data_IF_588330476778
#
_entry.id   IF_588330476778
#
_cell.length_a   1.000
_cell.length_b   1.000
_cell.length_c   1.000
_cell.angle_alpha   90.00
_cell.angle_beta   90.00
_cell.angle_gamma   90.00
#
_symmetry.space_group_name_H-M   'P 1'
#
loop_
_entity.id
_entity.type
_entity.pdbx_description
1 polymer ?
#
# COMPACT_ATOMS: atom_id res chain seq x y z
N UNK A 1 -32.56 0.47 -9.53
CA UNK A 1 -30.90 0.08 -10.62
C UNK A 1 -30.68 -0.78 -9.32
N UNK A 2 -30.03 -1.90 -9.26
CA UNK A 2 -28.91 -2.74 -8.25
C UNK A 2 -27.83 -2.68 -8.83
N UNK A 3 -26.86 -1.76 -8.25
CA UNK A 3 -25.56 -1.83 -8.35
C UNK A 3 -24.52 -2.91 -7.87
N UNK A 4 -24.44 -4.27 -8.79
CA UNK A 4 -24.05 -5.04 -8.19
C UNK A 4 -22.08 -4.88 -8.41
N UNK A 5 -21.80 -4.78 -7.84
CA UNK A 5 -20.40 -4.34 -8.06
C UNK A 5 -19.41 -5.74 -7.99
N UNK A 6 -18.68 -6.20 -9.28
CA UNK A 6 -17.75 -7.55 -8.98
C UNK A 6 -16.79 -7.15 -7.96
N UNK A 7 -16.73 -7.86 -7.28
CA UNK A 7 -14.97 -7.97 -6.49
C UNK A 7 -13.91 -8.72 -7.09
N UNK A 8 -13.04 -7.40 -7.84
CA UNK A 8 -12.16 -8.10 -8.49
C UNK A 8 -10.91 -8.21 -7.23
N UNK A 9 -10.89 -9.29 -7.22
CA UNK A 9 -9.79 -9.40 -6.58
C UNK A 9 -8.14 -9.25 -7.37
N UNK A 10 -7.82 -8.10 -8.00
CA UNK A 10 -6.24 -7.77 -8.21
C UNK A 10 -5.60 -6.89 -7.64
N UNK A 11 -4.97 -8.03 -6.50
CA UNK A 11 -3.84 -7.80 -5.66
C UNK A 11 -2.59 -8.30 -5.92
N UNK A 12 -3.50 -9.71 -6.38
CA UNK A 12 -1.82 -10.89 -6.63
C UNK A 12 -1.48 -11.30 -8.25
N UNK A 13 -2.34 -11.24 -8.85
CA UNK A 13 -2.19 -11.41 -10.19
C UNK A 13 -1.64 -10.84 -11.30
N UNK A 14 -1.00 -9.64 -10.84
CA UNK A 14 -0.46 -8.47 -12.23
C UNK A 14 0.87 -8.89 -12.81
N UNK A 15 1.10 -9.46 -11.51
CA UNK A 15 2.97 -9.85 -11.14
C UNK A 15 3.61 -11.64 -12.35
N UNK A 16 2.29 -11.74 -12.84
CA UNK A 16 2.87 -13.05 -13.67
C UNK A 16 3.10 -12.93 -15.12
N UNK A 17 2.90 -11.95 -15.75
CA UNK A 17 2.61 -11.92 -17.55
C UNK A 17 3.41 -11.51 -17.65
N UNK A 18 5.12 -11.65 -17.11
CA UNK A 18 5.53 -10.84 -18.29
C UNK A 18 7.55 -11.53 -18.09
N UNK A 19 7.01 -13.20 -17.79
CA UNK A 19 8.27 -14.03 -17.89
C UNK A 19 8.87 -14.84 -19.90
N UNK A 20 9.05 -14.10 -20.83
CA UNK A 20 9.74 -14.21 -21.94
C UNK A 20 10.76 -15.52 -21.39
N UNK A 21 10.85 -16.73 -22.08
CA UNK A 21 11.95 -17.23 -21.85
C UNK A 21 13.25 -16.62 -21.63
N UNK A 22 14.37 -16.65 -21.15
CA UNK A 22 15.52 -17.12 -20.54
C UNK A 22 15.71 -18.24 -19.69
N UNK A 23 16.42 -19.41 -20.06
CA UNK A 23 17.21 -20.17 -19.34
C UNK A 23 18.64 -19.31 -19.18
N UNK A 24 18.32 -18.58 -17.82
CA UNK A 24 19.71 -17.96 -17.07
C UNK A 24 19.43 -18.42 -15.67
N UNK A 25 20.81 -18.98 -15.62
CA UNK A 25 21.42 -19.28 -14.40
C UNK A 25 20.91 -18.50 -13.23
N UNK A 26 19.63 -18.31 -12.33
CA UNK A 26 19.41 -17.38 -10.89
C UNK A 26 20.73 -17.54 -10.50
N UNK A 27 21.29 -16.59 -10.35
CA UNK A 27 22.17 -15.72 -9.35
C UNK A 27 21.14 -16.07 -8.09
N UNK A 28 21.85 -16.59 -6.91
CA UNK A 28 21.43 -17.02 -5.72
C UNK A 28 22.29 -16.16 -4.97
N UNK A 29 21.69 -14.80 -4.73
CA UNK A 29 21.73 -13.98 -3.53
C UNK A 29 21.78 -14.42 -2.24
N UNK A 30 22.43 -15.13 -1.65
CA UNK A 30 21.97 -15.43 -0.47
C UNK A 30 22.33 -14.25 0.40
N UNK A 31 21.90 -13.21 0.78
CA UNK A 31 21.88 -12.56 1.85
C UNK A 31 21.09 -13.37 2.85
N UNK A 32 21.42 -13.38 4.05
CA UNK A 32 21.01 -13.65 5.37
C UNK A 32 20.05 -13.31 5.47
N UNK A 33 18.81 -12.36 4.41
CA UNK A 33 17.78 -11.80 4.83
C UNK A 33 16.23 -11.77 3.78
N UNK A 34 16.97 -12.31 2.43
CA UNK A 34 15.90 -12.74 1.82
C UNK A 34 15.73 -13.94 1.67
N UNK A 35 13.97 -13.76 1.64
CA UNK A 35 13.26 -14.93 1.55
C UNK A 35 12.98 -15.53 -0.04
N UNK A 36 13.05 -16.57 -0.82
CA UNK A 36 13.36 -16.50 -1.71
C UNK A 36 11.34 -17.57 -1.75
N UNK A 37 11.16 -16.80 -2.56
CA UNK A 37 9.49 -17.17 -2.73
C UNK A 37 9.68 -18.59 -3.89
N UNK A 38 10.08 -19.28 -4.01
CA UNK A 38 9.38 -20.56 -5.14
C UNK A 38 8.12 -20.49 -5.28
N UNK A 39 7.74 -19.68 -6.20
CA UNK A 39 6.07 -20.63 -6.46
C UNK A 39 6.40 -21.47 -7.21
N UNK A 40 5.99 -22.43 -7.52
CA UNK A 40 5.20 -23.96 -8.16
C UNK A 40 5.69 -23.59 -9.68
N UNK A 41 6.28 -24.40 -10.44
CA UNK A 41 6.30 -24.35 -11.59
C UNK A 41 4.80 -24.39 -12.31
N UNK A 42 3.86 -23.29 -12.20
CA UNK A 42 2.98 -23.63 -12.92
C UNK A 42 3.14 -23.88 -13.88
N UNK A 43 2.50 -25.16 -14.21
CA UNK A 43 2.94 -25.86 -15.73
C UNK A 43 2.32 -25.09 -16.74
N UNK A 44 2.63 -24.53 -18.24
CA UNK A 44 2.00 -23.76 -18.87
C UNK A 44 0.74 -24.10 -19.28
N UNK A 45 -0.05 -25.01 -18.61
CA UNK A 45 -1.61 -25.71 -19.23
C UNK A 45 -2.57 -24.74 -18.49
N UNK A 46 -2.52 -24.01 -16.69
CA UNK A 46 -3.34 -23.08 -16.21
C UNK A 46 -4.03 -22.07 -16.83
N UNK A 47 -5.18 -21.98 -17.66
CA UNK A 47 -5.98 -21.49 -17.85
C UNK A 47 -5.89 -20.42 -16.70
N UNK A 48 -6.59 -19.64 -16.62
CA UNK A 48 -6.99 -18.39 -16.12
C UNK A 48 -8.08 -19.43 -15.04
N UNK A 49 -9.18 -19.92 -15.55
CA UNK A 49 -10.16 -21.07 -14.65
C UNK A 49 -9.41 -21.48 -13.65
N UNK A 50 -8.38 -21.98 -14.06
CA UNK A 50 -7.98 -23.01 -12.79
C UNK A 50 -7.73 -21.83 -11.56
N UNK A 51 -7.67 -21.12 -11.66
CA UNK A 51 -7.72 -20.24 -9.84
C UNK A 51 -9.19 -19.55 -9.76
N UNK A 52 -9.63 -19.64 -10.49
CA UNK A 52 -11.22 -19.54 -10.38
C UNK A 52 -12.17 -20.72 -9.72
N UNK A 53 -11.20 -22.17 -10.16
CA UNK A 53 -12.03 -23.34 -9.92
C UNK A 53 -11.75 -23.67 -8.64
N UNK A 54 -10.42 -22.63 -7.82
CA UNK A 54 -9.90 -23.00 -6.93
C UNK A 54 -10.84 -21.80 -5.46
N UNK A 55 -11.92 -21.34 -6.13
CA UNK A 55 -12.15 -19.95 -5.41
C UNK A 55 -13.95 -21.15 -5.00
N UNK A 56 -14.06 -21.74 -3.78
CA UNK A 56 -15.02 -22.55 -3.25
C UNK A 56 -15.83 -21.06 -2.86
N UNK A 57 -17.56 -21.56 -2.67
CA UNK A 57 -18.19 -20.33 -2.36
C UNK A 57 -18.24 -19.13 -2.40
N UNK A 58 -18.08 -18.16 -3.76
CA UNK A 58 -17.69 -16.48 -3.54
C UNK A 58 -18.79 -16.08 -2.35
N UNK A 59 -18.57 -15.50 -1.76
CA UNK A 59 -19.49 -14.48 -1.42
C UNK A 59 -19.69 -13.23 -2.01
N UNK A 60 -20.85 -12.61 -2.35
CA UNK A 60 -21.32 -11.24 -2.67
C UNK A 60 -21.49 -10.60 -1.88
N UNK A 61 -20.74 -9.35 -1.09
CA UNK A 61 -21.27 -8.40 -0.05
C UNK A 61 -21.69 -6.97 -0.94
N UNK A 62 -23.02 -7.24 -0.68
CA UNK A 62 -23.61 -5.34 -1.15
C UNK A 62 -23.24 -4.58 -0.14
N UNK A 63 -22.64 -3.30 -1.01
CA UNK A 63 -22.64 -2.32 0.09
C UNK A 63 -23.51 -1.34 0.36
N UNK A 64 -24.29 -0.70 1.54
CA UNK A 64 -25.27 -0.35 2.27
C UNK A 64 -24.75 0.88 2.39
N UNK A 65 -24.78 1.80 1.35
CA UNK A 65 -24.39 3.54 1.84
C UNK A 65 -25.63 4.16 1.40
N UNK A 66 -25.02 5.31 2.62
CA UNK A 66 -26.70 6.48 2.19
C UNK A 66 -26.97 7.02 0.66
N UNK A 67 -27.68 7.70 0.76
CA UNK A 67 -28.40 8.50 -0.62
C UNK A 67 -26.95 9.01 -1.20
N UNK A 68 -26.64 9.77 -0.73
CA UNK A 68 -25.37 10.95 -0.86
C UNK A 68 -24.03 10.22 -1.10
N UNK A 69 -23.60 9.26 -0.76
CA UNK A 69 -22.56 8.35 -0.88
C UNK A 69 -22.36 7.77 -2.34
N UNK A 70 -22.00 8.75 -3.25
CA UNK A 70 -21.47 8.03 -4.37
C UNK A 70 -20.05 7.89 -4.76
N UNK A 71 -19.62 6.22 -5.27
CA UNK A 71 -18.44 5.68 -5.14
C UNK A 71 -18.50 5.86 -6.85
N UNK A 72 -17.33 5.95 -6.60
CA UNK A 72 -16.73 6.13 -8.33
C UNK A 72 -16.28 4.98 -8.65
N UNK A 73 -15.20 4.46 -7.61
CA UNK A 73 -14.44 3.49 -7.33
C UNK A 73 -13.75 3.10 -6.77
N UNK A 74 -13.72 1.14 -6.61
CA UNK A 74 -12.63 0.76 -5.15
C UNK A 74 -11.44 0.83 -5.49
N UNK A 75 -10.50 1.63 -5.42
CA UNK A 75 -8.54 1.71 -5.85
C UNK A 75 -8.00 1.05 -5.07
N UNK A 76 -8.21 1.02 -3.46
CA UNK A 76 -8.08 0.52 -2.38
C UNK A 76 -8.58 -0.13 -1.94
N UNK A 77 -8.68 -1.83 -1.08
CA UNK A 77 -9.51 -2.05 0.02
C UNK A 77 -8.62 -2.80 0.89
N UNK A 78 -8.68 -2.53 2.20
CA UNK A 78 -8.20 -3.37 3.54
C UNK A 78 -8.97 -4.19 3.92
N UNK A 79 -9.04 -4.81 4.93
CA UNK A 79 -9.81 -5.84 5.87
C UNK A 79 -9.13 -5.80 7.04
N UNK A 80 -9.36 -5.21 8.49
CA UNK A 80 -9.34 -5.10 9.46
C UNK A 80 -10.07 -5.17 10.67
N UNK A 81 -10.08 -6.10 11.79
CA UNK A 81 -10.80 -6.14 12.60
C UNK A 81 -12.66 -6.46 12.37
N UNK A 82 -12.90 -7.30 11.41
CA UNK A 82 -14.29 -7.26 10.65
C UNK A 82 -15.11 -6.52 10.06
N UNK A 83 -13.92 -5.06 9.28
CA UNK A 83 -14.44 -4.20 8.63
C UNK A 83 -14.18 -4.23 7.57
N UNK A 84 -14.57 -3.75 6.47
CA UNK A 84 -14.21 -3.22 5.58
C UNK A 84 -13.67 -2.13 5.23
N UNK A 85 -12.39 -1.42 4.58
CA UNK A 85 -11.85 0.08 4.66
C UNK A 85 -11.44 0.16 2.78
N UNK A 86 -12.22 1.11 2.59
CA UNK A 86 -11.86 1.08 1.04
C UNK A 86 -11.82 3.21 0.42
N UNK A 87 -10.97 2.92 -0.33
CA UNK A 87 -10.58 3.80 -0.73
C UNK A 87 -10.85 4.43 -1.98
N UNK A 88 -11.93 5.27 -2.17
CA UNK A 88 -11.79 5.89 -3.22
C UNK A 88 -11.04 7.52 -3.98
N UNK A 89 -10.09 7.12 -4.45
CA UNK A 89 -9.76 7.91 -5.16
C UNK A 89 -10.30 9.45 -5.74
N UNK A 90 -11.31 8.93 -6.73
CA UNK A 90 -11.78 9.96 -7.61
C UNK A 90 -12.62 10.94 -6.75
N UNK A 91 -13.22 10.44 -5.31
CA UNK A 91 -14.19 11.40 -4.66
C UNK A 91 -12.68 11.62 -3.53
N UNK A 92 -11.79 11.65 -3.17
CA UNK A 92 -10.79 11.30 -2.28
C UNK A 92 -11.22 11.09 -0.90
N UNK A 93 -11.82 10.02 -0.84
CA UNK A 93 -12.88 9.65 0.31
C UNK A 93 -12.00 8.45 0.85
N UNK A 94 -12.67 8.25 2.06
CA UNK A 94 -12.27 6.90 2.87
C UNK A 94 -13.82 6.36 3.57
N UNK A 95 -13.84 5.11 2.61
CA UNK A 95 -15.33 4.29 3.86
C UNK A 95 -14.65 3.29 4.53
N UNK A 96 -15.67 3.46 5.74
CA UNK A 96 -15.70 2.15 6.30
C UNK A 96 -16.87 1.16 6.14
N UNK A 97 -17.24 0.26 6.39
CA UNK A 97 -18.64 -0.60 6.46
C UNK A 97 -18.43 -1.97 7.56
N UNK A 98 -18.79 -2.48 8.18
CA UNK A 98 -18.68 -3.79 8.49
C UNK A 98 -18.76 -4.95 7.40
N UNK A 99 -18.99 -6.15 8.31
CA UNK A 99 -18.95 -7.47 7.79
C UNK A 99 -20.01 -7.65 7.14
N UNK A 100 -20.85 -6.99 6.82
CA UNK A 100 -22.49 -7.67 6.09
C UNK A 100 -22.49 -5.88 4.87
N UNK A 101 -21.37 -5.18 5.08
CA UNK A 101 -21.04 -4.26 3.99
C UNK A 101 -22.09 -2.88 4.32
N UNK A 102 -23.05 -2.42 5.54
CA UNK A 102 -23.18 -1.89 6.33
C UNK A 102 -22.30 -0.33 6.34
N UNK A 103 -22.44 1.11 5.66
CA UNK A 103 -21.92 2.20 6.40
C UNK A 103 -21.51 2.06 7.79
N UNK A 104 -20.60 2.19 8.64
CA UNK A 104 -20.05 2.83 9.78
C UNK A 104 -20.22 4.25 9.52
N UNK A 105 -18.35 4.93 8.29
CA UNK A 105 -18.72 6.09 8.41
C UNK A 105 -17.89 6.15 7.38
N UNK A 106 -17.66 7.71 6.88
CA UNK A 106 -16.84 8.26 5.54
C UNK A 106 -15.74 9.08 6.63
N UNK A 107 -14.89 9.04 6.14
CA UNK A 107 -13.49 10.61 5.74
C UNK A 107 -13.61 10.94 4.46
N UNK A 108 -14.47 12.29 4.81
CA UNK A 108 -14.89 13.17 3.10
C UNK A 108 -13.67 14.52 3.42
N UNK A 109 -12.80 14.82 4.08
CA UNK A 109 -11.99 15.94 4.75
C UNK A 109 -10.96 16.46 3.71
N UNK A 110 -11.61 16.85 2.34
CA UNK A 110 -10.34 17.47 1.78
C UNK A 110 -10.53 18.70 1.95
N UNK A 111 -9.07 19.79 2.35
CA UNK A 111 -8.79 20.52 2.73
C UNK A 111 -7.51 21.01 2.86
N UNK A 112 -7.60 22.20 3.76
CA UNK A 112 -5.61 22.21 5.21
C UNK A 112 -5.89 22.61 6.08
N UNK A 113 -7.12 22.75 6.85
CA UNK A 113 -7.58 22.55 8.21
C UNK A 113 -6.76 21.60 8.97
N UNK A 114 -7.05 21.95 10.20
CA UNK A 114 -6.82 20.24 11.18
C UNK A 114 -7.38 19.13 10.74
N UNK A 115 -7.27 17.70 10.55
CA UNK A 115 -7.77 17.03 10.37
C UNK A 115 -8.26 16.39 8.80
N UNK A 116 -7.82 17.59 8.13
CA UNK A 116 -7.95 18.05 6.59
C UNK A 116 -7.18 17.15 5.70
N UNK A 117 -6.74 16.58 4.26
CA UNK A 117 -6.02 16.53 3.75
C UNK A 117 -6.17 16.81 1.61
N UNK A 118 -5.03 17.35 1.00
CA UNK A 118 -5.49 17.51 -0.23
C UNK A 118 -5.19 16.05 -1.30
N UNK A 119 -4.72 15.15 -0.98
CA UNK A 119 -4.72 14.17 -1.46
C UNK A 119 -4.56 12.83 -0.44
N UNK A 120 -5.42 11.55 -0.58
CA UNK A 120 -5.53 10.79 0.29
C UNK A 120 -4.91 9.73 -0.50
N UNK A 121 -3.26 9.68 -0.68
CA UNK A 121 -2.46 8.92 -1.55
C UNK A 121 -2.65 7.37 -1.63
N UNK A 122 -2.37 7.10 0.22
CA UNK A 122 -3.00 5.75 0.60
C UNK A 122 -2.94 5.76 2.18
N UNK A 123 -3.58 5.06 2.74
CA UNK A 123 -3.80 4.61 4.09
C UNK A 123 -3.20 3.55 4.89
N UNK A 124 -3.30 3.11 6.09
CA UNK A 124 -3.33 1.63 6.66
C UNK A 124 -3.74 2.19 8.19
N UNK A 125 -4.24 0.60 8.74
CA UNK A 125 -5.11 0.54 10.08
C UNK A 125 -4.15 0.18 10.89
N UNK A 126 -4.01 0.46 11.69
CA UNK A 126 -3.53 -0.15 13.39
C UNK A 126 -3.53 -0.09 14.35
N UNK A 127 -4.57 -1.39 15.17
CA UNK A 127 -5.43 -0.80 16.43
C UNK A 127 -6.75 0.05 15.94
N UNK A 128 -6.56 1.01 16.99
CA UNK A 128 -8.08 1.46 16.55
C UNK A 128 -7.51 3.27 15.88
N UNK A 129 -6.79 3.36 15.14
CA UNK A 129 -6.07 4.23 14.61
C UNK A 129 -6.05 4.13 13.11
N UNK A 130 -7.03 4.81 12.32
CA UNK A 130 -6.60 5.01 10.56
C UNK A 130 -5.47 6.18 10.56
N UNK A 131 -4.50 5.87 9.91
CA UNK A 131 -3.51 6.53 9.48
C UNK A 131 -3.66 6.87 7.70
N UNK A 132 -3.85 8.16 7.30
CA UNK A 132 -3.93 8.47 5.68
C UNK A 132 -2.57 9.37 5.36
N UNK A 133 -2.49 8.87 4.54
CA UNK A 133 -0.67 9.98 3.64
C UNK A 133 -1.63 10.80 3.28
N UNK A 134 -1.13 12.20 2.97
CA UNK A 134 -1.28 13.13 2.07
C UNK A 134 0.18 13.48 1.93
N UNK A 135 0.41 13.07 0.37
CA UNK A 135 1.46 13.20 -0.49
C UNK A 135 1.71 14.82 -0.87
N UNK A 136 0.86 15.63 -1.25
CA UNK A 136 0.87 17.38 -1.32
C UNK A 136 1.24 17.45 -0.71
N UNK A 137 1.08 17.63 1.00
CA UNK A 137 1.49 18.64 2.13
C UNK A 137 2.47 17.25 2.72
N UNK A 138 3.16 16.72 2.73
CA UNK A 138 3.79 15.71 3.07
C UNK A 138 3.82 15.09 4.90
N UNK A 139 2.47 14.38 5.18
CA UNK A 139 1.63 14.59 6.32
C UNK A 139 1.07 13.73 6.48
N UNK A 140 1.07 12.86 7.53
CA UNK A 140 -0.09 11.41 7.87
C UNK A 140 -1.04 12.17 9.00
N UNK A 141 -2.26 12.20 8.59
CA UNK A 141 -3.35 12.45 9.63
C UNK A 141 -3.94 11.02 9.95
N UNK A 142 -4.07 11.54 11.68
CA UNK A 142 -4.84 9.67 11.86
C UNK A 142 -6.13 10.02 12.65
N UNK A 143 -6.60 9.03 12.08
CA UNK A 143 -8.34 9.29 12.39
C UNK A 143 -8.45 8.08 13.34
N UNK A 144 -9.91 7.98 14.15
CA UNK A 144 -10.49 6.81 14.82
C UNK A 144 -11.16 6.19 13.54
N UNK A 145 -10.53 4.60 13.85
CA UNK A 145 -11.16 3.51 13.59
C UNK A 145 -12.40 3.52 13.70
N UNK A 146 -12.78 3.46 15.19
CA UNK A 146 -13.89 3.53 15.37
C UNK A 146 -15.39 4.23 14.55
N UNK A 147 -14.89 5.49 14.69
CA UNK A 147 -16.02 6.78 14.04
C UNK A 147 -15.80 7.31 13.02
N UNK A 148 -14.51 7.38 12.78
CA UNK A 148 -13.54 8.20 11.53
C UNK A 148 -13.27 9.78 12.42
N UNK A 149 -13.25 9.98 13.47
CA UNK A 149 -13.15 11.07 13.60
C UNK A 149 -11.57 11.59 14.12
N UNK A 150 -11.64 13.03 13.13
CA UNK A 150 -9.43 13.22 13.68
C UNK A 150 -8.72 13.33 14.98
N UNK A 151 -7.95 12.71 14.73
CA UNK A 151 -7.20 12.52 16.32
C UNK A 151 -5.93 13.51 16.21
N UNK A 152 -4.81 13.42 15.67
CA UNK A 152 -3.95 14.44 15.13
C UNK A 152 -3.04 14.51 14.18
N UNK A 153 -2.05 14.98 13.94
CA UNK A 153 -1.39 14.73 13.00
C UNK A 153 -0.26 14.24 13.02
N UNK A 154 0.48 14.27 11.89
CA UNK A 154 1.97 13.44 12.49
C UNK A 154 2.77 14.46 11.04
N UNK A 155 3.58 15.12 11.25
CA UNK A 155 4.44 15.78 10.20
C UNK A 155 6.13 15.14 9.97
N UNK A 156 6.20 14.86 8.82
CA UNK A 156 7.42 13.99 8.21
C UNK A 156 8.30 15.11 8.62
N UNK A 157 9.11 14.74 8.91
CA UNK A 157 10.54 15.80 8.87
C UNK A 157 10.86 15.86 7.86
N UNK A 158 11.00 15.10 6.73
CA UNK A 158 11.67 14.92 5.74
C UNK A 158 10.80 15.68 4.60
N UNK A 159 11.18 16.74 3.50
CA UNK A 159 10.58 16.63 2.56
C UNK A 159 10.74 15.28 1.52
N UNK A 160 9.82 14.40 1.24
CA UNK A 160 9.50 13.77 0.25
C UNK A 160 8.46 13.21 -0.74
N UNK A 161 8.09 12.59 -1.80
CA UNK A 161 7.40 12.04 -2.56
C UNK A 161 7.16 10.64 -1.95
N UNK A 162 6.64 10.78 -0.98
CA UNK A 162 5.58 9.30 -0.24
C UNK A 162 4.63 9.24 -0.82
N UNK A 163 4.01 7.80 -1.54
CA UNK A 163 3.31 7.24 -2.01
C UNK A 163 2.53 5.65 -1.42
N UNK A 164 3.14 5.10 -0.41
CA UNK A 164 2.72 4.30 0.35
C UNK A 164 3.09 4.13 1.51
N UNK A 165 2.21 3.89 2.77
CA UNK A 165 2.28 4.09 3.87
C UNK A 165 1.86 2.48 4.41
N UNK A 166 2.31 2.33 5.55
CA UNK A 166 2.77 0.84 6.63
C UNK A 166 3.07 1.07 7.82
N UNK A 167 1.97 0.50 9.09
CA UNK A 167 2.11 -0.14 10.24
C UNK A 167 3.01 -1.40 10.77
N UNK A 168 4.35 -1.05 10.94
CA UNK A 168 4.67 -2.52 11.79
C UNK A 168 5.45 -1.95 12.57
N UNK A 169 5.75 -3.08 13.67
CA UNK A 169 6.47 -2.44 14.60
C UNK A 169 6.50 -1.77 15.81
N UNK A 170 5.43 -0.90 15.91
CA UNK A 170 5.07 0.58 16.48
C UNK A 170 5.95 1.85 15.37
N UNK A 171 6.20 1.71 14.21
CA UNK A 171 6.91 2.27 12.99
C UNK A 171 5.48 2.88 11.85
N UNK A 172 5.88 3.69 11.78
CA UNK A 172 5.35 4.21 10.77
C UNK A 172 6.10 3.96 8.97
N UNK A 173 5.89 3.26 8.29
CA UNK A 173 6.74 2.79 6.99
C UNK A 173 6.18 3.87 6.10
N UNK A 174 7.17 4.47 5.39
CA UNK A 174 6.54 5.21 4.46
C UNK A 174 7.45 4.80 3.35
N UNK A 175 6.83 4.61 2.21
CA UNK A 175 7.57 4.59 0.55
C UNK A 175 7.55 5.90 -0.39
N UNK A 176 9.04 6.14 -0.98
CA UNK A 176 8.80 6.79 -1.75
C UNK A 176 9.38 7.24 -2.84
N UNK A 177 9.29 7.89 -3.77
CA UNK A 177 9.67 8.13 -4.91
C UNK A 177 11.09 8.51 -5.02
N UNK A 178 11.74 7.63 -5.88
CA UNK A 178 13.27 8.03 -5.98
C UNK A 178 13.28 8.96 -6.73
N UNK A 179 12.77 9.14 -7.84
CA UNK A 179 12.75 9.97 -9.15
C UNK A 179 12.82 11.36 -8.63
N UNK A 180 12.63 11.89 -7.18
CA UNK A 180 12.86 13.36 -6.88
C UNK A 180 13.79 13.60 -5.99
N UNK A 181 14.88 12.73 -6.04
CA UNK A 181 15.91 12.58 -5.20
C UNK A 181 17.07 13.57 -6.02
N UNK A 182 17.17 14.35 -6.21
CA UNK A 182 17.98 15.20 -7.25
C UNK A 182 19.55 14.76 -7.11
N UNK A 183 20.40 15.65 -7.36
CA UNK A 183 22.02 15.16 -7.94
C UNK A 183 23.02 14.17 -6.69
N UNK A 184 21.94 13.95 -5.12
CA UNK A 184 22.56 13.27 -3.91
C UNK A 184 22.93 11.86 -4.49
N UNK A 185 24.30 11.53 -3.60
CA UNK A 185 24.80 9.86 -4.03
C UNK A 185 23.75 8.86 -3.79
N UNK A 186 22.95 9.08 -2.71
CA UNK A 186 22.30 7.40 -2.56
C UNK A 186 20.57 8.08 -1.99
N UNK A 187 19.72 7.30 -2.75
CA UNK A 187 18.44 7.70 -2.71
C UNK A 187 17.81 6.41 -1.47
N UNK A 188 17.09 6.73 -0.55
CA UNK A 188 16.89 5.19 0.26
C UNK A 188 15.10 6.11 0.16
N UNK A 189 14.52 4.69 -0.86
CA UNK A 189 13.13 5.11 -0.65
C UNK A 189 12.31 4.29 0.47
N UNK A 190 12.70 3.65 1.63
CA UNK A 190 11.83 2.77 1.99
C UNK A 190 12.66 4.13 3.54
N UNK A 191 11.45 4.44 3.90
CA UNK A 191 11.63 5.15 5.08
C UNK A 191 10.96 4.88 6.35
N UNK A 192 11.19 4.80 7.86
CA UNK A 192 10.49 4.79 8.90
C UNK A 192 10.66 6.02 10.07
N UNK A 193 9.45 6.10 10.32
CA UNK A 193 9.47 7.37 11.03
C UNK A 193 8.57 7.20 12.33
N UNK A 194 8.62 7.65 13.53
CA UNK A 194 8.29 7.47 14.69
C UNK A 194 6.55 7.91 14.60
N UNK A 195 5.64 7.78 16.01
CA UNK A 195 4.68 8.74 16.32
C UNK A 195 4.67 10.11 15.81
N UNK A 196 6.15 10.67 16.01
CA UNK A 196 6.08 12.45 15.66
C UNK A 196 6.17 12.78 14.36
N UNK A 197 6.49 11.86 13.48
CA UNK A 197 7.18 12.10 12.20
C UNK A 197 8.29 11.84 12.06
N UNK A 198 9.42 11.54 13.21
CA UNK A 198 10.94 11.93 13.06
C UNK A 198 11.51 10.50 12.86
N UNK A 199 12.15 10.56 11.77
CA UNK A 199 12.79 9.41 11.02
C UNK A 199 13.75 8.75 11.80
N UNK A 200 13.58 7.64 12.16
CA UNK A 200 14.04 6.53 12.47
C UNK A 200 15.27 5.90 12.01
N UNK A 201 14.79 5.38 10.70
CA UNK A 201 15.97 4.46 9.77
C UNK A 201 15.55 5.18 8.00
N UNK A 202 16.35 4.80 7.31
CA UNK A 202 16.24 4.85 6.08
C UNK A 202 16.71 3.51 5.59
N UNK A 203 16.22 2.43 4.23
CA UNK A 203 16.33 1.41 4.32
C UNK A 203 16.47 1.51 2.69
N UNK A 204 17.05 0.46 2.01
CA UNK A 204 17.59 0.03 0.72
C UNK A 204 18.15 1.11 -0.04
N UNK A 205 19.38 1.29 0.68
CA UNK A 205 20.05 2.24 -0.87
C UNK A 205 20.27 2.12 -1.65
N UNK A 206 19.71 2.82 -3.02
CA UNK A 206 19.40 3.19 -4.19
C UNK A 206 20.66 3.83 -4.69
N UNK A 207 21.40 3.31 -6.05
CA UNK A 207 22.54 3.55 -6.58
C UNK A 207 22.05 4.89 -7.73
N UNK A 208 22.77 6.02 -7.13
CA UNK A 208 22.29 6.95 -8.81
C UNK A 208 22.27 6.57 -10.02
N UNK A 209 23.07 5.35 -10.47
CA UNK A 209 22.50 5.12 -11.98
C UNK A 209 21.52 4.39 -12.55
N UNK A 210 21.17 3.39 -11.00
CA UNK A 210 19.82 2.88 -11.13
C UNK A 210 18.43 4.04 -11.44
N UNK A 211 19.00 5.04 -10.70
CA UNK A 211 17.87 6.04 -10.36
C UNK A 211 17.21 6.92 -11.70
N UNK A 212 18.91 7.02 -12.11
CA UNK A 212 18.60 7.83 -14.24
C UNK A 212 18.35 6.90 -14.84
N UNK A 213 17.85 4.94 -14.42
CA UNK A 213 17.29 4.67 -15.78
C UNK A 213 16.13 4.65 -15.88
N UNK A 214 15.29 5.02 -14.38
CA UNK A 214 13.80 5.22 -14.57
C UNK A 214 13.38 6.10 -15.02
N UNK A 215 13.93 6.68 -15.24
CA UNK A 215 13.70 8.35 -15.24
C UNK A 215 12.12 9.18 -15.93
N UNK A 216 10.96 8.17 -16.78
CA UNK A 216 9.91 8.80 -17.09
C UNK A 216 8.53 7.68 -16.82
N UNK A 217 8.53 6.48 -15.84
CA UNK A 217 7.87 5.84 -15.33
C UNK A 217 7.66 6.07 -13.82
N UNK A 218 6.48 6.04 -13.75
CA UNK A 218 5.79 6.19 -12.45
C UNK A 218 4.86 4.80 -12.25
N UNK A 219 6.21 4.18 -11.90
CA UNK A 219 6.06 2.68 -11.31
C UNK A 219 6.28 2.21 -9.57
N UNK A 220 4.58 2.50 -9.11
CA UNK A 220 4.22 2.55 -7.93
C UNK A 220 5.31 1.09 -7.20
N UNK A 221 5.85 1.43 -5.92
CA UNK A 221 5.82 0.06 -5.19
C UNK A 221 4.70 -0.33 -4.47
N UNK A 222 5.16 -1.01 -3.83
CA UNK A 222 4.13 -1.69 -2.27
C UNK A 222 4.84 -1.82 -1.34
N UNK A 223 3.84 -1.42 -0.32
CA UNK A 223 4.44 -1.96 1.18
C UNK A 223 3.09 -2.74 1.54
N UNK A 224 3.68 -3.82 2.26
CA UNK A 224 2.71 -4.29 2.89
C UNK A 224 3.11 -4.93 4.52
N UNK A 225 2.64 -4.86 5.61
CA UNK A 225 2.68 -5.96 6.90
C UNK A 225 2.61 -6.84 6.81
N UNK A 226 3.19 -8.02 7.36
CA UNK A 226 3.04 -9.42 7.91
C UNK A 226 4.34 -9.93 8.85
N UNK A 227 2.81 -10.63 9.64
CA UNK A 227 4.15 -11.10 11.06
C UNK A 227 4.86 -10.32 11.40
N UNK A 228 4.79 -8.89 12.06
CA UNK A 228 5.61 -7.95 12.63
C UNK A 228 6.43 -7.31 11.74
N UNK A 229 7.01 -7.80 10.07
CA UNK A 229 7.93 -7.07 9.40
C UNK A 229 7.05 -6.42 8.07
N UNK A 230 7.93 -6.02 7.22
CA UNK A 230 7.55 -5.36 6.14
C UNK A 230 8.12 -5.49 5.21
N UNK A 231 7.14 -6.13 4.27
CA UNK A 231 7.62 -6.68 3.19
C UNK A 231 7.55 -5.28 1.71
N UNK A 232 8.63 -5.11 1.16
CA UNK A 232 8.48 -4.15 0.07
C UNK A 232 8.90 -4.46 -1.32
N UNK A 233 8.03 -4.04 -2.27
CA UNK A 233 8.44 -4.03 -3.97
C UNK A 233 8.71 -2.85 -3.84
N UNK A 234 10.02 -2.81 -4.55
CA UNK A 234 10.80 -1.66 -5.15
C UNK A 234 10.67 -1.73 -6.60
N UNK A 235 10.08 -0.66 -7.60
CA UNK A 235 9.74 -0.84 -8.90
C UNK A 235 11.46 -1.24 -9.45
N UNK A 236 11.50 -2.16 -10.51
CA UNK A 236 12.42 -2.68 -11.58
C UNK A 236 13.54 -3.12 -10.43
N UNK A 237 12.90 -3.95 -9.22
CA UNK A 237 14.20 -4.63 -8.46
C UNK A 237 13.38 -6.42 -8.74
N UNK A 238 13.91 -7.02 -8.73
CA UNK A 238 13.37 -8.29 -9.22
C UNK A 238 13.22 -9.13 -7.86
N UNK A 239 13.25 -8.22 -6.90
CA UNK A 239 13.09 -9.24 -5.53
C UNK A 239 11.78 -8.35 -4.55
N UNK A 240 11.53 -8.93 -3.55
CA UNK A 240 10.82 -8.61 -2.37
C UNK A 240 11.52 -8.28 -1.41
N UNK A 241 11.65 -7.22 -0.82
CA UNK A 241 12.85 -6.87 0.48
C UNK A 241 11.37 -7.16 1.89
N UNK A 242 12.26 -7.82 2.67
CA UNK A 242 11.89 -8.35 4.17
C UNK A 242 12.26 -7.43 5.05
N UNK A 243 11.88 -6.68 5.65
CA UNK A 243 12.51 -6.31 6.94
C UNK A 243 11.69 -6.57 8.21
N UNK A 244 12.97 -7.27 9.13
CA UNK A 244 11.94 -7.50 10.47
C UNK A 244 12.83 -6.37 11.34
N UNK A 245 12.49 -6.28 12.28
CA UNK A 245 12.74 -5.64 13.37
C UNK A 245 13.29 -4.23 12.51
N UNK A 246 14.51 -4.17 13.22
CA UNK A 246 15.90 -2.43 13.14
C UNK A 246 16.26 -3.00 11.70
N UNK A 247 16.98 -4.58 11.94
CA UNK A 247 17.58 -5.44 10.64
C UNK A 247 16.95 -5.05 9.56
N UNK A 248 17.88 -4.86 8.72
CA UNK A 248 17.94 -4.90 7.11
C UNK A 248 17.99 -6.43 6.69
#
# INVERSE_FOLDING_TARGET
>A
MKNIIPFYFIGLACVLLGCSKHHGALATYTSKHTVEVCLPNLKDNGSVSSLFDSIHNPTILQLQLDRDDLISGIDELKMFDGKFYFKDKQQNSLFCCDSLGKKQFAIKRRGRGPGEYLDLTDFCIDKDTIYVLDRLGPKIICYSAVDGRYLRLVKIETRGDYYALEVANNKLWLLQSVYRFGRKNNAYPLVAVDSTGKILSKKIAQNRRYINRLSNHHMGGELCSHNNGINVRIPMHNAIYRILGDSV
#
